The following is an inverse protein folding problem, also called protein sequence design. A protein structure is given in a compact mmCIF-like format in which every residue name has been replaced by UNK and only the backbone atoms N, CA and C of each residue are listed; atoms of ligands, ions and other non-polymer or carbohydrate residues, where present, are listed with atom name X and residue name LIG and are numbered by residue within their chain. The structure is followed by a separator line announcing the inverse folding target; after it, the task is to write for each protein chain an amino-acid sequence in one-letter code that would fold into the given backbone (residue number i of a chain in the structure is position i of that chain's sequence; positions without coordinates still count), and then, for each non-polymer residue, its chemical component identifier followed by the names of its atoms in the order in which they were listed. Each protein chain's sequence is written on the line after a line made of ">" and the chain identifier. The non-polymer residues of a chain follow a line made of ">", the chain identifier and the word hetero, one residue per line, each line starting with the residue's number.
data_IF_983624321642
#
_entry.id   IF_983624321642
#
_cell.length_a   1.000
_cell.length_b   1.000
_cell.length_c   1.000
_cell.angle_alpha   90.00
_cell.angle_beta   90.00
_cell.angle_gamma   90.00
#
_symmetry.space_group_name_H-M   'P 1'
#
loop_
_entity.id
_entity.type
_entity.pdbx_description
1 polymer ?
#
# COMPACT_ATOMS: atom_id res chain seq x y z
N UNK A 1 32.13 13.63 18.12
CA UNK A 1 31.44 12.35 17.13
C UNK A 1 29.39 12.23 17.50
N UNK A 2 28.69 13.08 16.75
CA UNK A 2 27.31 13.33 16.67
C UNK A 2 27.06 12.06 15.64
N UNK A 3 26.59 11.05 16.20
CA UNK A 3 25.94 9.94 15.72
C UNK A 3 24.58 10.76 15.39
N UNK A 4 24.14 11.43 14.50
CA UNK A 4 22.76 11.65 14.12
C UNK A 4 21.93 10.11 13.66
N UNK A 5 21.07 9.76 14.69
CA UNK A 5 19.66 9.00 14.34
C UNK A 5 19.20 9.84 13.70
N UNK A 6 19.11 9.40 12.52
CA UNK A 6 17.55 9.49 11.03
C UNK A 6 17.05 9.12 11.75
N UNK A 7 15.70 9.55 12.75
CA UNK A 7 14.57 8.95 13.25
C UNK A 7 13.89 8.66 12.11
N UNK A 8 12.49 7.59 11.87
CA UNK A 8 11.81 7.03 11.18
C UNK A 8 10.83 8.16 10.61
N UNK A 9 10.66 9.27 11.46
CA UNK A 9 10.24 10.59 10.82
C UNK A 9 10.84 11.46 9.82
N UNK A 10 12.40 11.23 10.01
CA UNK A 10 12.93 11.88 9.06
C UNK A 10 12.56 10.90 7.31
N UNK A 11 12.96 10.06 7.54
CA UNK A 11 12.61 9.33 6.42
C UNK A 11 11.25 9.37 5.50
N UNK A 12 10.35 9.08 6.36
CA UNK A 12 8.95 9.30 6.06
C UNK A 12 8.61 10.76 5.50
N UNK A 13 8.94 11.72 6.19
CA UNK A 13 9.22 13.33 5.50
C UNK A 13 9.77 13.27 3.87
N UNK A 14 11.37 12.27 3.79
CA UNK A 14 11.72 12.28 1.89
C UNK A 14 10.26 11.64 1.33
N UNK A 15 9.94 10.35 1.85
CA UNK A 15 9.44 9.41 1.21
C UNK A 15 8.07 10.45 0.60
N UNK A 16 7.30 10.85 1.58
CA UNK A 16 6.59 12.10 0.98
C UNK A 16 6.92 13.59 0.29
N UNK A 17 7.85 14.01 0.46
CA UNK A 17 8.49 15.19 -0.99
C UNK A 17 8.85 14.58 -1.62
N UNK A 18 9.47 12.93 -1.99
CA UNK A 18 9.66 12.42 -3.39
C UNK A 18 8.25 12.62 -4.41
N UNK A 19 7.53 11.62 -3.34
CA UNK A 19 6.62 11.40 -4.13
C UNK A 19 5.52 12.45 -4.76
N UNK A 20 5.33 13.78 -3.48
CA UNK A 20 4.63 14.78 -3.65
C UNK A 20 5.42 15.64 -5.60
N UNK A 21 6.69 15.66 -5.08
CA UNK A 21 7.54 16.29 -6.25
C UNK A 21 7.37 15.53 -7.35
N UNK A 22 7.47 14.02 -7.49
CA UNK A 22 7.48 13.34 -8.74
C UNK A 22 5.66 13.47 -9.42
N UNK A 23 4.80 13.47 -8.50
CA UNK A 23 3.65 13.56 -9.20
C UNK A 23 2.66 14.48 -9.59
N UNK A 24 2.63 15.43 -8.31
CA UNK A 24 2.22 16.63 -8.58
C UNK A 24 0.56 17.22 -8.77
N UNK A 25 0.46 15.53 -8.76
CA UNK A 25 -1.61 15.63 -8.64
C UNK A 25 -2.18 13.93 -8.29
N UNK A 26 -3.21 13.41 -8.09
CA UNK A 26 -3.59 12.17 -7.91
C UNK A 26 -3.44 11.75 -9.04
N UNK A 27 -2.44 10.76 -8.97
CA UNK A 27 -2.17 9.26 -10.50
C UNK A 27 -3.10 8.88 -10.50
N UNK A 28 -4.08 8.49 -10.15
CA UNK A 28 -5.60 7.75 -10.24
C UNK A 28 -6.49 8.66 -10.86
N UNK A 29 -6.96 9.58 -10.35
CA UNK A 29 -7.84 10.67 -10.53
C UNK A 29 -7.99 11.21 -11.57
N UNK A 30 -6.91 11.81 -12.03
CA UNK A 30 -5.90 12.72 -12.49
C UNK A 30 -6.15 14.16 -11.84
N UNK A 31 -7.07 14.77 -10.81
CA UNK A 31 -7.07 15.83 -9.94
C UNK A 31 -5.72 16.56 -9.91
N UNK A 32 -5.51 17.24 -10.77
CA UNK A 32 -4.29 18.37 -10.12
C UNK A 32 -4.31 18.89 -9.01
N UNK A 33 -2.96 18.88 -8.23
CA UNK A 33 -3.03 20.01 -7.19
C UNK A 33 -2.38 20.79 -7.24
N UNK A 34 -3.33 22.20 -7.80
CA UNK A 34 -3.31 23.65 -8.38
C UNK A 34 -2.40 24.56 -6.83
N UNK A 35 -2.47 23.92 -5.55
CA UNK A 35 -1.56 24.82 -4.65
C UNK A 35 -0.32 23.85 -4.31
N UNK A 36 0.55 23.24 -5.36
CA UNK A 36 1.61 22.13 -5.43
C UNK A 36 2.69 23.29 -5.37
N UNK A 37 2.50 24.25 -6.47
CA UNK A 37 3.89 25.66 -6.36
C UNK A 37 3.69 26.29 -4.88
N UNK A 38 2.74 26.49 -4.36
CA UNK A 38 2.95 27.19 -2.71
C UNK A 38 3.58 25.88 -1.59
N UNK A 39 3.55 24.87 -1.99
CA UNK A 39 4.53 23.46 -1.26
C UNK A 39 3.24 23.52 -0.33
N UNK A 40 1.39 23.41 -0.59
CA UNK A 40 0.42 23.04 -0.27
C UNK A 40 -0.14 21.64 -0.65
N UNK A 41 0.16 20.97 0.29
CA UNK A 41 -0.61 19.28 -0.72
C UNK A 41 -1.63 18.93 0.77
N UNK A 42 -2.23 19.53 1.08
CA UNK A 42 -3.87 19.46 1.75
C UNK A 42 -4.63 19.02 0.48
N UNK A 43 -5.21 17.71 1.38
CA UNK A 43 -5.87 16.64 0.34
C UNK A 43 -5.05 15.93 -0.75
N UNK A 44 -3.83 15.86 -0.37
CA UNK A 44 -3.47 14.22 -1.05
C UNK A 44 -2.30 13.78 -0.23
N UNK A 45 -2.24 12.48 -0.03
CA UNK A 45 -1.22 11.88 0.67
C UNK A 45 -0.52 11.29 -0.38
N UNK A 46 0.56 10.52 0.03
CA UNK A 46 1.72 9.73 -0.40
C UNK A 46 1.25 8.67 -0.14
N UNK A 47 1.15 7.87 -0.77
CA UNK A 47 0.58 5.90 -0.55
C UNK A 47 1.34 5.36 -0.60
N UNK A 48 1.76 4.49 -0.23
CA UNK A 48 2.36 2.95 -0.39
C UNK A 48 2.33 2.10 -1.34
N UNK A 49 2.76 1.56 -2.15
CA UNK A 49 2.07 0.58 -3.18
C UNK A 49 2.31 -0.68 -2.29
N UNK A 50 3.37 -0.93 -1.53
CA UNK A 50 3.56 -1.85 -0.79
C UNK A 50 3.62 -1.27 0.62
N UNK A 51 2.48 -1.78 1.72
CA UNK A 51 2.37 -1.29 2.79
C UNK A 51 3.60 -0.85 3.72
N UNK A 52 3.31 -0.38 4.34
CA UNK A 52 4.90 0.07 5.75
C UNK A 52 5.01 -0.94 6.61
N UNK A 53 3.05 -0.68 6.90
CA UNK A 53 3.24 -1.88 8.27
C UNK A 53 3.80 -3.27 7.79
N UNK A 54 4.19 -3.60 6.41
CA UNK A 54 4.37 -4.86 6.27
C UNK A 54 5.81 -4.88 5.88
N UNK A 55 6.91 -4.14 6.59
CA UNK A 55 8.27 -4.18 6.10
C UNK A 55 8.79 -5.15 6.72
N UNK A 56 8.46 -5.92 7.81
CA UNK A 56 9.16 -7.47 8.36
C UNK A 56 9.20 -8.49 6.68
N UNK A 57 7.77 -8.63 6.59
CA UNK A 57 7.50 -9.75 5.00
C UNK A 57 8.52 -8.74 3.90
N UNK A 58 8.26 -7.28 3.60
CA UNK A 58 8.98 -6.83 2.93
C UNK A 58 10.64 -7.41 2.65
N UNK A 59 11.36 -7.10 3.85
CA UNK A 59 12.41 -7.74 4.27
C UNK A 59 12.81 -9.13 3.75
N UNK A 60 12.18 -10.18 4.55
CA UNK A 60 12.31 -11.22 4.38
C UNK A 60 11.93 -11.96 3.30
N UNK A 61 11.18 -11.46 2.45
CA UNK A 61 11.09 -11.54 1.32
C UNK A 61 12.08 -11.43 0.11
N UNK A 62 12.61 -10.41 0.40
CA UNK A 62 13.57 -9.63 -0.54
C UNK A 62 12.83 -8.17 -1.45
N UNK A 63 11.58 -8.19 -1.60
CA UNK A 63 10.84 -6.79 -2.08
C UNK A 63 12.39 -5.60 -2.43
N UNK A 64 13.02 -5.48 -1.72
CA UNK A 64 14.12 -4.33 -1.54
C UNK A 64 14.66 -4.68 -2.35
N UNK A 65 15.35 -5.75 -3.07
CA UNK A 65 15.96 -6.26 -4.48
C UNK A 65 15.26 -5.31 -5.58
N UNK A 66 13.61 -4.62 -5.71
CA UNK A 66 13.77 -3.75 -6.43
C UNK A 66 13.76 -2.58 -6.52
N UNK A 67 14.14 -2.07 -5.39
CA UNK A 67 14.18 -0.37 -5.42
C UNK A 67 15.31 -0.20 -5.73
N UNK A 68 16.24 1.14 -6.75
CA UNK A 68 17.17 0.86 -7.00
C UNK A 68 17.84 2.11 -6.57
N UNK A 69 17.06 3.08 -6.08
CA UNK A 69 17.24 4.32 -5.09
C UNK A 69 17.60 4.48 -3.95
N UNK A 70 17.97 2.95 -3.21
CA UNK A 70 17.93 2.75 -2.09
C UNK A 70 19.86 3.05 -1.77
N UNK A 71 20.16 3.25 -0.19
CA UNK A 71 21.40 2.92 0.28
C UNK A 71 21.33 1.60 0.91
N UNK A 72 22.80 1.67 1.23
CA UNK A 72 23.02 0.16 1.34
C UNK A 72 22.35 -0.52 2.47
N UNK A 73 22.28 0.77 3.59
CA UNK A 73 21.48 0.54 4.92
C UNK A 73 19.93 0.79 5.00
N UNK A 74 19.47 0.98 3.71
CA UNK A 74 17.95 1.34 3.86
C UNK A 74 17.19 -0.04 3.11
N UNK A 75 16.25 -0.17 3.62
CA UNK A 75 15.31 -1.38 3.06
C UNK A 75 14.64 -1.27 1.72
N UNK A 76 14.34 0.04 1.53
CA UNK A 76 13.73 0.86 0.43
C UNK A 76 12.31 0.99 0.67
N UNK A 77 11.71 0.65 1.85
CA UNK A 77 10.59 0.72 2.07
C UNK A 77 9.78 2.12 1.67
N UNK A 78 10.44 3.02 2.01
CA UNK A 78 10.18 4.71 1.90
C UNK A 78 10.61 5.09 0.88
N UNK A 79 10.93 4.57 -0.51
CA UNK A 79 11.49 5.13 -1.38
C UNK A 79 10.20 5.70 -2.00
N UNK A 80 10.22 6.47 -3.02
CA UNK A 80 9.77 7.22 -3.85
C UNK A 80 9.07 6.27 -4.68
N UNK A 81 9.72 5.11 -5.34
CA UNK A 81 9.39 4.07 -6.04
C UNK A 81 8.66 3.17 -5.86
N UNK A 82 8.45 3.22 -4.33
CA UNK A 82 6.89 2.39 -3.60
C UNK A 82 6.10 3.53 -3.48
N UNK A 83 5.87 4.54 -3.93
CA UNK A 83 4.68 5.57 -3.56
C UNK A 83 4.00 5.62 -4.87
N UNK A 84 2.80 6.17 -4.64
CA UNK A 84 1.90 7.16 -5.38
C UNK A 84 1.33 7.96 -4.61
N UNK A 85 0.94 8.91 -5.43
CA UNK A 85 -0.01 10.43 -4.85
C UNK A 85 -1.58 10.41 -5.21
N UNK A 86 -2.13 10.61 -4.27
CA UNK A 86 -3.65 10.29 -3.88
C UNK A 86 -4.25 10.98 -3.43
N UNK A 87 -6.27 11.48 -3.80
CA UNK A 87 -6.74 11.81 -2.83
C UNK A 87 -7.14 10.78 -1.48
N UNK A 88 -7.32 11.49 -0.47
CA UNK A 88 -7.64 10.50 0.66
C UNK A 88 -8.51 9.62 0.30
N UNK A 89 -9.61 9.80 -0.21
CA UNK A 89 -10.68 8.48 -0.61
C UNK A 89 -10.52 7.43 -1.58
N UNK A 90 -9.06 8.28 -2.27
CA UNK A 90 -8.29 7.53 -3.37
C UNK A 90 -7.49 6.85 -2.45
N UNK A 91 -6.74 6.64 -1.57
CA UNK A 91 -5.89 6.18 -0.29
C UNK A 91 -6.12 5.16 0.13
N UNK A 92 -7.61 5.06 0.74
CA UNK A 92 -8.26 4.48 1.61
C UNK A 92 -8.99 3.06 0.16
N UNK A 93 -9.02 3.47 -0.48
CA UNK A 93 -9.74 2.59 -1.72
C UNK A 93 -8.58 1.58 -2.37
N UNK A 94 -7.66 2.36 -1.96
CA UNK A 94 -6.21 1.80 -2.38
C UNK A 94 -5.79 0.93 -1.83
N UNK A 95 -5.54 1.08 -0.21
CA UNK A 95 -5.47 0.39 1.25
C UNK A 95 -6.22 -0.98 1.27
N UNK A 96 -7.22 -0.72 1.19
CA UNK A 96 -8.07 -1.72 1.29
C UNK A 96 -8.42 -2.62 0.16
N UNK A 97 -7.69 -2.51 -0.68
CA UNK A 97 -7.57 -3.30 -2.21
C UNK A 97 -8.94 -3.43 -2.80
N UNK A 98 -9.83 -2.27 -2.92
CA UNK A 98 -11.03 -2.04 -3.59
C UNK A 98 -10.82 -1.58 -5.27
N UNK A 99 -9.49 -1.55 -5.66
CA UNK A 99 -9.17 -1.56 -6.91
C UNK A 99 -7.45 -1.61 -6.64
N UNK A 100 -6.91 -1.92 -8.08
CA UNK A 100 -5.20 -1.51 -8.13
C UNK A 100 -5.19 -1.43 -9.62
N UNK A 101 -3.89 -1.83 -9.63
CA UNK A 101 -3.54 -1.13 -11.39
C UNK A 101 -2.74 -2.36 -11.64
N UNK A 102 -2.52 -2.75 -12.81
CA UNK A 102 -2.00 -3.70 -13.38
C UNK A 102 -1.01 -3.27 -14.94
N UNK A 103 0.20 -3.19 -14.34
CA UNK A 103 1.64 -2.76 -14.82
C UNK A 103 1.38 -3.88 -16.39
N UNK A 104 0.34 -5.01 -16.76
CA UNK A 104 0.90 -5.58 -17.10
C UNK A 104 0.08 -5.85 -18.71
N UNK A 105 -1.37 -4.87 -17.94
CA UNK A 105 -2.85 -4.20 -18.93
C UNK A 105 -2.49 -3.14 -19.25
N UNK A 106 -1.17 -2.57 -19.86
CA UNK A 106 -1.18 -0.85 -20.16
C UNK A 106 -1.44 -0.09 -18.57
N UNK A 107 -1.52 -0.42 -17.24
CA UNK A 107 -1.24 0.03 -16.19
C UNK A 107 -3.25 0.75 -16.28
N UNK A 108 -4.32 -0.47 -16.59
CA UNK A 108 -5.32 0.15 -16.47
C UNK A 108 -5.60 -0.26 -15.13
N UNK A 109 -6.54 0.77 -14.59
CA UNK A 109 -7.19 0.66 -12.87
C UNK A 109 -8.29 -0.39 -12.84
N UNK A 110 -7.93 -0.99 -12.50
CA UNK A 110 -9.74 -2.39 -12.40
C UNK A 110 -10.11 -2.57 -10.84
N UNK A 111 -11.34 -1.97 -10.64
CA UNK A 111 -12.29 -1.85 -9.54
C UNK A 111 -12.61 -3.48 -9.35
N UNK A 112 -12.76 -3.84 -8.09
CA UNK A 112 -13.31 -4.76 -7.52
C UNK A 112 -14.52 -5.01 -6.94
N UNK A 113 -15.08 -4.05 -7.05
CA UNK A 113 -16.39 -3.53 -6.44
C UNK A 113 -16.97 -2.24 -7.12
N UNK A 114 -18.24 -2.01 -6.52
CA UNK A 114 -18.95 -0.54 -7.26
C UNK A 114 -18.19 0.67 -7.44
N UNK A 115 -17.85 0.94 -8.79
CA UNK A 115 -16.97 1.92 -9.27
C UNK A 115 -18.12 3.31 -8.48
N UNK A 116 -17.98 4.00 -7.59
CA UNK A 116 -18.40 4.95 -7.03
C UNK A 116 -17.62 6.28 -7.41
N UNK A 117 -16.08 5.95 -7.76
CA UNK A 117 -15.25 7.08 -8.18
C UNK A 117 -15.08 7.36 -9.64
N UNK A 118 -15.50 6.42 -10.68
CA UNK A 118 -15.58 6.42 -11.76
C UNK A 118 -14.04 6.14 -12.28
N UNK A 119 -13.59 5.45 -11.66
CA UNK A 119 -11.88 5.02 -11.82
C UNK A 119 -11.65 4.04 -12.27
N UNK A 120 -12.64 2.99 -12.47
CA UNK A 120 -12.22 1.41 -13.61
C UNK A 120 -11.88 1.93 -14.64
N UNK A 121 -11.38 1.18 -15.38
CA UNK A 121 -10.89 1.15 -16.52
C UNK A 121 -9.88 2.28 -17.28
N UNK A 122 -9.67 3.82 -16.21
CA UNK A 122 -8.62 4.66 -16.19
C UNK A 122 -7.03 4.05 -16.41
N UNK A 123 -6.48 4.67 -17.04
CA UNK A 123 -5.06 4.39 -16.97
C UNK A 123 -4.18 4.89 -15.72
N UNK A 124 -3.62 4.28 -15.26
CA UNK A 124 -2.40 5.01 -13.98
C UNK A 124 -1.93 6.23 -14.77
N UNK A 125 -1.98 7.38 -13.84
CA UNK A 125 -0.92 8.49 -14.72
C UNK A 125 0.80 8.57 -15.13
N UNK A 126 0.75 8.61 -16.41
CA UNK A 126 2.52 8.26 -16.61
C UNK A 126 3.04 9.19 -16.21
N UNK A 127 3.01 10.22 -15.39
CA UNK A 127 3.89 10.99 -14.49
C UNK A 127 4.57 10.13 -13.51
N UNK A 128 3.96 9.54 -13.02
CA UNK A 128 4.79 8.28 -11.91
C UNK A 128 5.30 6.98 -12.12
N UNK A 129 5.57 6.61 -13.20
CA UNK A 129 5.94 5.93 -14.33
C UNK A 129 6.86 5.59 -15.54
N UNK A 130 7.51 6.97 -15.74
CA UNK A 130 7.98 7.33 -16.56
C UNK A 130 9.49 6.32 -16.71
N UNK A 131 9.97 5.98 -17.97
CA UNK A 131 10.41 4.78 -17.50
C UNK A 131 12.03 5.69 -17.81
N UNK A 132 12.16 6.66 -18.16
CA UNK A 132 13.75 7.51 -18.04
C UNK A 132 13.71 8.16 -16.84
N UNK A 133 12.91 8.06 -15.73
CA UNK A 133 12.92 8.81 -14.14
C UNK A 133 13.39 7.62 -13.35
N UNK A 134 14.53 7.97 -12.48
CA UNK A 134 14.61 6.85 -11.78
C UNK A 134 13.89 6.56 -10.33
N UNK A 135 12.95 7.58 -10.18
CA UNK A 135 11.99 7.88 -8.86
C UNK A 135 10.67 7.09 -9.55
N UNK A 136 10.30 6.61 -10.58
CA UNK A 136 9.20 6.08 -11.11
C UNK A 136 8.64 4.89 -10.65
N UNK A 137 7.73 4.47 -9.99
CA UNK A 137 6.92 3.67 -9.54
C UNK A 137 7.11 2.29 -10.18
N UNK A 138 7.96 0.83 -9.26
CA UNK A 138 7.96 -0.05 -9.53
C UNK A 138 6.76 -0.88 -9.92
N UNK A 139 7.04 -1.34 -11.54
CA UNK A 139 6.10 -2.27 -11.86
C UNK A 139 5.78 -3.74 -10.94
N UNK A 140 7.10 -4.09 -10.43
CA UNK A 140 7.11 -5.51 -9.21
C UNK A 140 5.85 -5.01 -8.16
N UNK A 141 6.01 -3.81 -7.39
CA UNK A 141 4.90 -3.66 -6.42
C UNK A 141 3.90 -3.35 -7.05
N UNK A 142 3.34 -2.47 -7.91
CA UNK A 142 2.21 -2.55 -8.57
C UNK A 142 1.47 -3.95 -8.90
N UNK A 143 2.17 -4.87 -9.67
CA UNK A 143 1.91 -6.15 -9.80
C UNK A 143 1.99 -7.34 -8.53
N UNK A 144 2.51 -6.84 -7.48
CA UNK A 144 2.25 -7.61 -6.54
C UNK A 144 1.16 -6.79 -5.30
N UNK A 145 0.95 -5.68 -5.60
CA UNK A 145 -0.35 -4.93 -5.00
C UNK A 145 -1.42 -5.85 -5.63
N UNK A 146 -1.53 -5.66 -6.89
CA UNK A 146 -2.85 -6.15 -7.69
C UNK A 146 -3.21 -7.93 -7.91
N UNK A 147 -1.99 -8.57 -7.22
CA UNK A 147 -2.03 -10.09 -7.09
C UNK A 147 -2.80 -10.00 -5.77
N UNK A 148 -2.64 -9.26 -4.81
CA UNK A 148 -3.30 -8.99 -3.40
C UNK A 148 -5.05 -8.68 -3.65
N UNK A 149 -4.84 -7.84 -4.43
CA UNK A 149 -5.85 -6.91 -4.75
C UNK A 149 -6.96 -8.45 -5.36
N UNK A 150 -6.35 -9.17 -6.22
CA UNK A 150 -7.03 -10.44 -6.84
C UNK A 150 -7.69 -11.33 -5.56
N UNK A 151 -6.24 -11.40 -4.69
CA UNK A 151 -6.86 -12.53 -4.02
C UNK A 151 -7.65 -12.62 -3.04
N UNK A 152 -8.15 -11.12 -2.53
CA UNK A 152 -8.67 -10.45 -1.50
C UNK A 152 -10.40 -10.25 -2.10
N UNK A 153 -9.93 -10.12 -3.51
CA UNK A 153 -11.87 -9.82 -4.44
C UNK A 153 -12.02 -11.42 -5.05
N UNK A 154 -11.53 -12.13 -5.09
CA UNK A 154 -11.76 -13.54 -5.70
C UNK A 154 -13.04 -14.41 -4.66
N UNK A 155 -13.19 -13.86 -3.75
CA UNK A 155 -14.10 -14.35 -2.78
C UNK A 155 -15.41 -13.81 -2.85
N UNK A 156 -16.02 -13.36 -4.17
CA UNK A 156 -17.12 -12.75 -4.22
C UNK A 156 -17.95 -13.53 -5.11
N UNK A 157 -17.72 -14.72 -5.23
CA UNK A 157 -18.91 -15.55 -5.92
C UNK A 157 -18.85 -17.04 -4.57
N UNK A 158 -19.41 -16.73 -4.15
CA UNK A 158 -20.71 -17.97 -2.73
C UNK A 158 -18.77 -18.20 -1.51
N UNK A 159 -18.41 -18.30 -1.39
CA UNK A 159 -17.84 -18.22 0.53
C UNK A 159 -17.64 -17.62 1.07
N UNK A 160 -18.14 -18.21 2.50
CA UNK A 160 -18.25 -17.36 3.27
C UNK A 160 -17.63 -16.33 3.90
N UNK A 161 -17.69 -14.92 4.06
CA UNK A 161 -16.89 -14.28 4.93
C UNK A 161 -16.08 -14.67 6.49
N UNK A 162 -14.74 -15.06 6.09
CA UNK A 162 -14.30 -15.38 6.95
C UNK A 162 -13.70 -14.63 8.42
N UNK A 163 -15.42 -14.58 9.38
CA UNK A 163 -14.90 -13.93 10.56
C UNK A 163 -14.28 -14.45 10.94
N UNK A 164 -12.76 -13.07 11.53
CA UNK A 164 -11.41 -13.21 12.13
C UNK A 164 -12.03 -13.15 13.68
N UNK A 165 -13.29 -13.28 14.41
CA UNK A 165 -13.41 -12.90 15.71
C UNK A 165 -13.37 -14.38 16.21
N UNK A 166 -12.36 -14.83 16.22
CA UNK A 166 -12.19 -16.15 17.09
C UNK A 166 -12.07 -15.49 18.91
N UNK A 167 -13.09 -16.43 19.55
CA UNK A 167 -13.12 -16.25 21.01
C UNK A 167 -11.75 -15.99 21.46
N UNK A 168 -11.69 -15.31 22.95
CA UNK A 168 -10.65 -15.40 23.20
C UNK A 168 -10.46 -17.05 24.27
N UNK A 169 -9.40 -17.55 24.04
CA UNK A 169 -8.97 -18.69 25.07
C UNK A 169 -8.86 -19.99 23.79
N UNK A 170 -9.12 -20.11 22.48
CA UNK A 170 -9.04 -20.89 21.42
C UNK A 170 -7.53 -21.43 20.59
N UNK A 171 -7.08 -22.22 20.51
CA UNK A 171 -5.90 -22.53 20.12
C UNK A 171 -6.02 -22.19 18.11
N UNK A 172 -5.56 -21.06 17.81
CA UNK A 172 -6.14 -20.31 17.00
C UNK A 172 -5.01 -20.96 15.87
N UNK A 173 -3.90 -21.69 15.83
CA UNK A 173 -3.23 -21.92 15.09
C UNK A 173 -3.47 -23.38 14.55
N UNK A 174 -4.04 -24.15 15.85
CA UNK A 174 -4.52 -25.67 15.60
C UNK A 174 -5.48 -25.66 14.73
N UNK A 175 -6.50 -24.67 14.79
CA UNK A 175 -7.55 -24.61 13.94
C UNK A 175 -7.39 -23.95 12.50
N UNK A 176 -6.34 -23.45 12.19
CA UNK A 176 -6.18 -22.88 10.87
C UNK A 176 -5.35 -23.91 10.23
N UNK A 177 -4.67 -24.78 10.88
CA UNK A 177 -4.09 -25.81 10.52
C UNK A 177 -4.98 -27.29 10.11
N UNK A 178 -5.74 -27.15 10.93
CA UNK A 178 -6.93 -28.25 10.58
C UNK A 178 -8.22 -28.17 9.70
N UNK A 179 -8.19 -26.78 9.10
CA UNK A 179 -9.21 -26.61 8.22
C UNK A 179 -8.18 -26.40 6.95
N UNK A 180 -9.47 -26.54 5.79
CA UNK A 180 -8.90 -26.47 4.35
C UNK A 180 -8.24 -25.45 3.97
N UNK A 181 -7.17 -24.93 3.00
CA UNK A 181 -6.46 -24.06 2.67
C UNK A 181 -5.79 -23.68 3.92
N UNK A 182 -4.90 -24.34 5.36
CA UNK A 182 -4.67 -23.16 6.11
C UNK A 182 -3.39 -22.69 5.84
N UNK A 183 -2.21 -22.14 4.78
CA UNK A 183 -1.35 -21.33 4.18
C UNK A 183 -1.81 -20.14 3.86
N UNK A 184 -3.46 -19.96 3.21
CA UNK A 184 -3.87 -19.01 2.79
C UNK A 184 -4.86 -18.43 4.05
N UNK A 185 -4.95 -19.29 5.25
CA UNK A 185 -5.67 -18.58 6.45
C UNK A 185 -4.57 -18.17 7.34
N UNK A 186 -3.34 -18.69 7.35
CA UNK A 186 -2.41 -17.90 7.38
C UNK A 186 -1.37 -16.85 7.43
N UNK A 187 -1.63 -16.71 5.56
CA UNK A 187 -1.82 -15.25 5.13
C UNK A 187 -2.48 -13.81 5.21
N UNK A 188 -3.57 -14.61 5.46
CA UNK A 188 -4.86 -14.04 6.03
C UNK A 188 -5.20 -13.11 7.29
N UNK A 189 -4.71 -14.01 8.28
CA UNK A 189 -4.34 -13.92 9.54
C UNK A 189 -3.20 -12.71 9.96
N UNK A 190 -1.63 -13.20 9.14
CA UNK A 190 -0.61 -12.58 9.05
C UNK A 190 -1.11 -11.16 9.05
N UNK A 191 -1.99 -10.84 7.56
CA UNK A 191 -2.19 -9.97 7.11
C UNK A 191 -3.48 -8.70 8.14
N UNK A 192 -4.05 -9.36 8.52
CA UNK A 192 -5.21 -8.86 9.83
C UNK A 192 -3.87 -8.20 10.86
N UNK A 193 -3.37 -9.10 11.69
CA UNK A 193 -2.39 -8.88 12.50
C UNK A 193 -1.67 -7.47 12.45
N UNK A 194 -1.07 -7.75 10.98
CA UNK A 194 -0.03 -6.32 10.10
C UNK A 194 -0.97 -5.32 10.42
N UNK A 195 -2.42 -5.24 9.75
CA UNK A 195 -3.48 -3.92 9.86
C UNK A 195 -4.03 -3.72 10.94
N UNK A 196 -4.01 -4.46 12.14
CA UNK A 196 -5.16 -4.59 13.50
C UNK A 196 -4.12 -3.38 14.61
N UNK A 197 -2.66 -2.63 14.13
CA UNK A 197 -2.47 -2.11 15.13
C UNK A 197 -2.46 -0.04 15.02
N UNK A 198 -3.76 0.36 13.98
CA UNK A 198 -3.40 1.46 14.06
C UNK A 198 -5.44 1.93 14.46
N UNK A 199 -5.64 1.96 15.72
CA UNK A 199 -6.64 2.86 16.41
C UNK A 199 -5.88 3.71 17.43
N UNK A 200 -6.18 4.54 17.43
CA UNK A 200 -5.87 6.20 18.11
C UNK A 200 -7.38 5.80 19.17
N UNK A 201 -6.69 6.16 20.40
CA UNK A 201 -7.63 6.34 21.36
C UNK A 201 -8.47 5.49 22.49
N UNK A 202 -8.23 5.38 23.42
CA UNK A 202 -8.99 5.55 24.81
C UNK A 202 -8.39 5.23 25.78
N UNK A 203 -7.68 6.56 26.57
CA UNK A 203 -6.87 6.64 27.58
C UNK A 203 -7.95 7.38 28.37
N UNK A 204 -8.89 6.54 29.20
CA UNK A 204 -9.57 7.13 30.30
C UNK A 204 -8.98 6.92 31.32
N UNK A 205 -8.45 7.79 32.53
CA UNK A 205 -7.92 8.02 33.93
C UNK A 205 -8.50 6.60 34.52
N UNK A 206 -7.92 6.02 35.31
CA UNK A 206 -7.69 6.02 36.66
C UNK A 206 -6.30 5.35 37.11
#
# INVERSE_FOLDING_TARGET
>A
MRIISQSSTGRENTFRTEVRKRDGKCVITGTINRRANRDNWTGFHAAHIFPLSSEDYWVQSGFSRWITNKGERDTGINSCQNGLLMEPTIHELFDGFYFSINPDDGYKITCFDEDNKRIDGRILDPVCRDPNNDLSARDELLRWHFRQALLANMRGAGEPSFETDFPPGTDMIGEILSGPAAAKRMEAELSSRLGGYFLPGTLQSL
#
